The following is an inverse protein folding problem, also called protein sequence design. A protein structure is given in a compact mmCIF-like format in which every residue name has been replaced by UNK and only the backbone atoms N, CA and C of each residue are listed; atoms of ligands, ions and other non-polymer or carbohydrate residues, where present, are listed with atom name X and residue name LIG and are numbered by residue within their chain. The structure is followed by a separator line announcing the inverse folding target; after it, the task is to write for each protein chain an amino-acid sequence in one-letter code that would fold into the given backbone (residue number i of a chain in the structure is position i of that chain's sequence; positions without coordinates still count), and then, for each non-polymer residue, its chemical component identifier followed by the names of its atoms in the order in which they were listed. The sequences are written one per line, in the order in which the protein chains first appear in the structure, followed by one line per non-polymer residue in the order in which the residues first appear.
data_IF_392656747136
#
_entry.id   IF_392656747136
#
_cell.length_a   1.000
_cell.length_b   1.000
_cell.length_c   1.000
_cell.angle_alpha   90.00
_cell.angle_beta   90.00
_cell.angle_gamma   90.00
#
_symmetry.space_group_name_H-M   'P 1'
#
loop_
_entity.id
_entity.type
_entity.pdbx_description
1 polymer ?
#
# COMPACT_ATOMS: atom_id res chain seq x y z
N UNK A 1 0.08 43.38 -0.72
CA UNK A 1 -0.54 42.18 -1.65
C UNK A 1 0.10 40.92 -1.50
N UNK A 2 1.75 41.26 -0.96
CA UNK A 2 3.10 39.87 -1.31
C UNK A 2 2.54 38.69 -0.41
N UNK A 3 2.37 39.33 1.66
CA UNK A 3 2.74 38.58 2.48
C UNK A 3 1.17 37.79 2.26
N UNK A 4 0.57 37.82 1.65
CA UNK A 4 -0.81 36.98 1.64
C UNK A 4 -0.35 35.59 0.33
N UNK A 5 -0.10 35.96 -0.88
CA UNK A 5 0.76 34.87 -1.55
C UNK A 5 1.26 33.95 -0.77
N UNK A 6 2.57 34.33 0.04
CA UNK A 6 3.61 33.71 0.80
C UNK A 6 2.67 32.64 1.65
N UNK A 7 1.89 33.22 2.26
CA UNK A 7 0.76 32.34 3.38
C UNK A 7 0.47 31.31 2.82
N UNK A 8 -0.46 31.51 1.77
CA UNK A 8 -0.98 30.67 0.50
C UNK A 8 0.03 29.24 0.38
N UNK A 9 1.49 30.00 -0.29
CA UNK A 9 2.25 29.00 -0.90
C UNK A 9 2.66 28.00 0.26
N UNK A 10 2.92 28.47 1.31
CA UNK A 10 3.00 27.94 2.71
C UNK A 10 2.25 26.83 2.80
N UNK A 11 0.31 27.07 3.27
CA UNK A 11 -0.35 26.17 3.34
C UNK A 11 -0.84 25.74 2.50
N UNK A 12 -0.72 25.47 0.87
CA UNK A 12 -0.69 24.70 0.48
C UNK A 12 0.44 23.81 0.38
N UNK A 13 2.25 23.90 0.57
CA UNK A 13 3.19 23.33 0.08
C UNK A 13 2.85 21.86 1.59
N UNK A 14 2.32 22.74 3.08
CA UNK A 14 1.70 21.98 4.11
C UNK A 14 0.54 21.03 4.37
N UNK A 15 -0.20 21.49 3.21
CA UNK A 15 -1.57 20.48 2.93
C UNK A 15 -0.69 19.17 1.77
N UNK A 16 0.06 19.36 0.84
CA UNK A 16 0.35 18.56 0.01
C UNK A 16 1.18 17.40 0.83
N UNK A 17 2.04 17.75 1.37
CA UNK A 17 2.56 17.22 2.65
C UNK A 17 1.76 16.58 3.59
N UNK A 18 0.52 16.98 4.26
CA UNK A 18 -0.22 15.76 4.84
C UNK A 18 -1.15 14.88 4.15
N UNK A 19 -1.60 15.31 2.66
CA UNK A 19 -2.37 14.44 2.06
C UNK A 19 -1.37 13.43 1.74
N UNK A 20 0.09 13.47 1.55
CA UNK A 20 0.98 11.99 0.90
C UNK A 20 0.87 11.25 2.23
N UNK A 21 0.91 11.94 3.33
CA UNK A 21 1.26 11.11 4.40
C UNK A 21 -0.14 10.31 4.57
N UNK A 22 -1.17 11.04 4.80
CA UNK A 22 -2.68 10.45 4.70
C UNK A 22 -2.45 9.26 4.04
N UNK A 23 -2.16 9.14 2.70
CA UNK A 23 -2.53 8.19 1.40
C UNK A 23 -1.21 7.09 1.85
N UNK A 24 -0.52 7.46 2.20
CA UNK A 24 0.67 6.33 2.74
C UNK A 24 0.33 5.72 3.77
N UNK A 25 -0.43 6.33 5.38
CA UNK A 25 -0.58 5.27 6.04
C UNK A 25 -2.21 4.71 5.83
N UNK A 26 -2.86 5.07 5.06
CA UNK A 26 -4.10 4.47 4.31
C UNK A 26 -3.61 2.94 3.50
N UNK A 27 -2.67 3.39 2.55
CA UNK A 27 -1.84 1.85 1.89
C UNK A 27 -1.59 1.17 2.70
N UNK A 28 -0.57 1.59 3.86
CA UNK A 28 0.07 0.19 4.57
C UNK A 28 -1.36 -0.21 5.22
N UNK A 29 -2.52 0.46 5.98
CA UNK A 29 -3.37 -0.80 6.86
C UNK A 29 -4.40 -0.91 5.75
N UNK A 30 -4.15 -0.56 4.74
CA UNK A 30 -5.09 -1.48 3.42
C UNK A 30 -4.20 -2.75 3.32
N UNK A 31 -2.75 -2.64 3.10
CA UNK A 31 -2.33 -3.64 2.59
C UNK A 31 -1.62 -4.96 4.10
N UNK A 32 -1.90 -4.14 5.66
CA UNK A 32 -2.12 -5.18 6.39
C UNK A 32 -3.10 -5.87 6.72
N UNK A 33 -4.38 -5.03 6.36
CA UNK A 33 -6.00 -6.06 6.14
C UNK A 33 -5.85 -7.08 5.13
N UNK A 34 -5.26 -6.77 3.80
CA UNK A 34 -5.10 -7.39 2.87
C UNK A 34 -4.71 -9.39 3.01
N UNK A 35 -3.20 -8.42 4.02
CA UNK A 35 -2.59 -9.92 4.34
C UNK A 35 -3.17 -10.90 5.37
N UNK A 36 -4.06 -9.96 6.20
CA UNK A 36 -4.85 -10.60 7.38
C UNK A 36 -5.57 -11.78 6.86
N UNK A 37 -6.17 -11.05 5.83
CA UNK A 37 -6.99 -12.32 4.96
C UNK A 37 -6.32 -13.73 4.41
N UNK A 38 -5.33 -12.79 3.83
CA UNK A 38 -4.38 -13.91 2.70
C UNK A 38 -3.63 -15.51 3.47
N UNK A 39 -3.66 -14.69 4.69
CA UNK A 39 -2.62 -15.42 5.45
C UNK A 39 -3.78 -17.04 6.40
N UNK A 40 -4.76 -16.43 6.66
CA UNK A 40 -5.78 -17.73 6.91
C UNK A 40 -6.43 -18.47 5.59
N UNK A 41 -6.23 -18.05 4.67
CA UNK A 41 -7.12 -18.43 3.35
C UNK A 41 -5.46 -20.13 2.72
N UNK A 42 -4.49 -19.46 2.84
CA UNK A 42 -3.32 -20.22 2.44
C UNK A 42 -3.25 -21.30 3.23
N UNK A 43 -3.45 -20.95 4.72
CA UNK A 43 -3.38 -22.22 5.84
C UNK A 43 -4.49 -23.35 5.34
N UNK A 44 -5.92 -22.64 5.37
CA UNK A 44 -6.97 -23.38 4.85
C UNK A 44 -6.75 -24.40 3.61
N UNK A 45 -6.35 -24.45 2.82
CA UNK A 45 -5.83 -24.57 1.16
C UNK A 45 -4.75 -25.73 1.64
N UNK A 46 -3.60 -25.06 2.21
CA UNK A 46 -2.80 -26.15 2.82
C UNK A 46 -3.29 -27.81 3.35
N UNK A 47 -4.02 -27.31 4.73
CA UNK A 47 -4.58 -28.46 5.26
C UNK A 47 -5.41 -29.15 4.08
N UNK A 48 -6.11 -28.21 3.67
CA UNK A 48 -7.65 -29.06 2.97
C UNK A 48 -6.87 -29.89 1.60
N UNK A 49 -5.39 -29.85 1.04
CA UNK A 49 -5.39 -29.94 0.09
C UNK A 49 -4.06 -31.21 0.41
N UNK A 50 -3.87 -31.08 2.15
CA UNK A 50 -3.00 -31.75 2.55
C UNK A 50 -1.63 -31.81 1.97
N UNK A 51 -0.98 -30.43 1.33
CA UNK A 51 0.09 -30.19 0.71
C UNK A 51 0.98 -30.21 2.04
N UNK A 52 2.26 -30.62 1.61
CA UNK A 52 3.18 -30.74 2.24
C UNK A 52 4.61 -30.88 1.57
N UNK A 53 5.64 -30.68 1.99
CA UNK A 53 7.34 -30.25 1.45
C UNK A 53 7.37 -29.17 0.72
N UNK A 54 8.46 -28.90 0.06
CA UNK A 54 8.39 -27.81 -0.60
C UNK A 54 7.00 -26.99 -1.15
N UNK A 55 6.51 -27.98 -1.43
CA UNK A 55 4.83 -26.48 -2.25
C UNK A 55 4.34 -25.92 -0.90
N UNK A 56 4.46 -26.51 0.08
CA UNK A 56 3.92 -25.94 1.22
C UNK A 56 4.88 -24.82 1.84
N UNK A 57 5.88 -24.86 1.32
CA UNK A 57 6.81 -24.23 2.01
C UNK A 57 6.01 -22.76 0.78
N UNK A 58 6.14 -22.91 -0.68
CA UNK A 58 5.84 -21.94 -1.60
C UNK A 58 4.92 -21.24 -1.17
N UNK A 59 3.66 -22.04 -0.85
CA UNK A 59 2.11 -21.23 -0.10
C UNK A 59 2.33 -20.15 0.94
N UNK A 60 3.41 -20.82 1.68
CA UNK A 60 3.25 -20.12 3.06
C UNK A 60 4.07 -18.88 2.87
N UNK A 61 4.66 -18.53 1.17
CA UNK A 61 5.61 -17.45 0.72
C UNK A 61 4.38 -16.66 0.48
N UNK A 62 3.46 -16.73 -0.22
CA UNK A 62 2.33 -15.92 -1.19
C UNK A 62 1.91 -14.73 0.05
N UNK A 63 1.55 -14.80 0.91
CA UNK A 63 0.78 -14.02 1.91
C UNK A 63 1.94 -12.89 1.63
N UNK A 64 3.34 -13.26 1.59
CA UNK A 64 4.38 -12.13 1.41
C UNK A 64 4.27 -11.22 0.22
N UNK A 65 4.58 -11.98 -0.72
CA UNK A 65 4.40 -11.87 -2.05
C UNK A 65 3.21 -11.20 -2.56
N UNK A 66 2.18 -11.30 -2.06
CA UNK A 66 0.98 -10.26 -1.80
C UNK A 66 1.06 -9.13 -1.17
N UNK A 67 1.62 -9.50 -0.09
CA UNK A 67 1.73 -7.69 0.42
C UNK A 67 3.17 -7.05 -0.23
N UNK A 68 3.58 -7.06 -1.08
CA UNK A 68 4.74 -6.83 -1.69
C UNK A 68 3.91 -6.30 -2.65
N UNK A 69 3.00 -6.81 -3.44
CA UNK A 69 2.42 -6.43 -4.73
C UNK A 69 2.11 -5.32 -4.52
N UNK A 70 1.07 -5.62 -2.95
CA UNK A 70 0.14 -4.70 -2.78
C UNK A 70 0.68 -3.34 -2.43
N UNK A 71 2.00 -3.16 -1.82
CA UNK A 71 2.44 -2.15 -1.47
C UNK A 71 3.37 -1.28 -3.03
N UNK A 72 3.42 -1.99 -3.76
CA UNK A 72 4.02 -1.49 -5.30
C UNK A 72 2.72 -1.08 -5.73
N UNK A 73 1.54 -1.40 -6.45
CA UNK A 73 0.70 -0.91 -6.49
C UNK A 73 0.33 0.34 -5.95
N UNK A 74 0.12 0.62 -4.89
CA UNK A 74 0.07 1.84 -4.37
C UNK A 74 0.87 2.34 -4.58
N UNK A 75 2.42 2.37 -4.31
CA UNK A 75 3.40 3.33 -4.65
C UNK A 75 3.17 3.63 -6.68
N UNK A 76 2.64 2.77 -6.97
CA UNK A 76 2.94 3.35 -8.56
C UNK A 76 1.33 4.28 -8.72
N UNK A 77 0.33 4.21 -7.66
CA UNK A 77 -0.49 4.79 -8.03
C UNK A 77 -0.66 6.55 -7.57
N UNK A 78 -0.16 6.14 -6.35
CA UNK A 78 0.53 7.51 -5.97
C UNK A 78 1.06 8.47 -6.80
N UNK A 79 2.52 7.27 -7.38
CA UNK A 79 3.62 8.41 -8.51
C UNK A 79 2.95 8.46 -10.14
N UNK A 80 1.86 8.17 -10.08
CA UNK A 80 0.74 8.50 -11.52
C UNK A 80 -0.32 9.60 -10.88
N UNK A 81 -0.69 9.86 -9.33
CA UNK A 81 -1.23 10.90 -9.24
C UNK A 81 -0.53 12.25 -9.47
N UNK A 82 0.78 12.40 -8.48
CA UNK A 82 1.60 13.40 -8.80
C UNK A 82 1.98 13.40 -9.85
N UNK A 83 2.06 12.63 -10.97
CA UNK A 83 2.44 13.28 -12.01
C UNK A 83 1.59 13.74 -12.62
N UNK A 84 -0.05 13.50 -12.93
CA UNK A 84 -1.19 14.11 -13.20
C UNK A 84 -0.94 15.51 -12.41
N UNK A 85 -1.16 16.15 -11.35
CA UNK A 85 -1.00 17.18 -10.49
C UNK A 85 0.09 17.90 -11.26
N UNK A 86 1.08 17.87 -12.26
CA UNK A 86 2.06 18.36 -12.68
C UNK A 86 1.77 18.76 -14.41
N UNK A 87 0.64 18.24 -15.20
CA UNK A 87 -0.18 19.31 -15.91
C UNK A 87 -1.09 19.62 -15.79
#
# INVERSE_FOLDING_TARGET
MELTKEKIAYAKKAQVGNVAVGVAITALIATIMYVAVAIPIVQEITITANVTGTTATILNLLPLFYALGALIAVSGLIGIMSLIQRF
#
